data_IF_231159665211
#
_entry.id   IF_231159665211
#
_cell.length_a   1.000
_cell.length_b   1.000
_cell.length_c   1.000
_cell.angle_alpha   90.00
_cell.angle_beta   90.00
_cell.angle_gamma   90.00
#
_symmetry.space_group_name_H-M   'P 1'
#
loop_
_entity.id
_entity.type
_entity.pdbx_description
1 polymer ?
#
# COMPACT_ATOMS: atom_id res chain seq x y z
N UNK A 1 -31.71 -18.03 -3.41
CA UNK A 1 -30.08 -18.32 -3.91
C UNK A 1 -29.09 -17.37 -4.84
N UNK A 2 -30.52 -17.14 -6.39
CA UNK A 2 -30.04 -16.10 -7.44
C UNK A 2 -29.77 -15.08 -7.21
N UNK A 3 -30.31 -13.96 -6.40
CA UNK A 3 -29.26 -13.23 -5.83
C UNK A 3 -28.14 -13.29 -4.89
N UNK A 4 -27.65 -14.17 -3.83
CA UNK A 4 -26.10 -14.51 -4.13
C UNK A 4 -25.25 -14.57 -5.04
N UNK A 5 -25.89 -15.90 -6.04
CA UNK A 5 -24.83 -16.10 -7.10
C UNK A 5 -24.82 -15.04 -8.19
N UNK A 6 -25.78 -14.24 -8.14
CA UNK A 6 -25.42 -12.33 -9.26
C UNK A 6 -24.21 -11.63 -8.54
N UNK A 7 -24.26 -11.78 -7.19
CA UNK A 7 -23.02 -10.75 -6.47
C UNK A 7 -21.83 -12.16 -6.68
N UNK A 8 -21.51 -13.44 -6.66
CA UNK A 8 -20.91 -14.17 -6.93
C UNK A 8 -19.89 -14.16 -7.94
N UNK A 9 -20.85 -13.85 -8.97
CA UNK A 9 -20.73 -13.95 -10.60
C UNK A 9 -19.98 -12.37 -10.88
N UNK A 10 -19.77 -11.00 -10.04
CA UNK A 10 -19.88 -10.00 -9.82
C UNK A 10 -18.48 -10.20 -9.54
N UNK A 11 -17.91 -10.70 -8.62
CA UNK A 11 -16.69 -10.78 -7.49
C UNK A 11 -15.54 -11.53 -9.23
N UNK A 12 -16.45 -12.54 -9.62
CA UNK A 12 -15.33 -13.55 -10.53
C UNK A 12 -15.49 -12.85 -11.66
N UNK A 13 -16.11 -11.96 -12.43
CA UNK A 13 -15.87 -11.23 -13.39
C UNK A 13 -14.98 -9.89 -13.61
N UNK A 14 -14.78 -9.37 -12.11
CA UNK A 14 -13.77 -8.40 -11.59
C UNK A 14 -12.71 -9.34 -10.99
N UNK A 15 -12.54 -10.25 -10.93
CA UNK A 15 -11.65 -10.98 -10.60
C UNK A 15 -10.06 -10.85 -11.45
N UNK A 16 -9.17 -10.13 -11.31
CA UNK A 16 -7.81 -10.28 -12.07
C UNK A 16 -7.74 -8.87 -13.22
N UNK A 17 -8.90 -8.23 -12.60
CA UNK A 17 -9.02 -7.24 -13.56
C UNK A 17 -8.67 -5.99 -12.76
N UNK A 18 -8.10 -4.39 -13.23
CA UNK A 18 -7.35 -3.54 -12.53
C UNK A 18 -8.27 -3.03 -11.53
N UNK A 19 -8.24 -2.56 -10.21
CA UNK A 19 -9.06 -2.47 -9.39
C UNK A 19 -10.34 -1.02 -9.45
N UNK A 20 -9.94 -0.06 -10.49
CA UNK A 20 -9.96 1.14 -10.26
C UNK A 20 -11.07 0.91 -11.69
N UNK A 21 -10.88 -0.25 -13.05
CA UNK A 21 -11.47 -0.25 -13.44
C UNK A 21 -13.32 -1.04 -13.35
N UNK A 22 -12.62 -1.87 -12.33
CA UNK A 22 -14.11 -2.90 -11.44
C UNK A 22 -14.73 -2.69 -10.41
N UNK A 23 -13.78 -0.99 -10.09
CA UNK A 23 -14.60 -1.12 -8.20
C UNK A 23 -16.22 -1.21 -8.66
N UNK A 24 -16.99 -0.60 -9.07
CA UNK A 24 -18.55 -1.01 -9.13
C UNK A 24 -18.66 -1.91 -9.53
N UNK A 25 -18.44 -3.30 -9.99
CA UNK A 25 -18.70 -4.44 -9.92
C UNK A 25 -18.51 -4.97 -8.73
N UNK A 26 -17.02 -4.77 -7.21
CA UNK A 26 -16.98 -5.47 -6.11
C UNK A 26 -18.12 -4.45 -5.41
N UNK A 27 -18.28 -3.17 -5.61
CA UNK A 27 -19.15 -2.25 -5.11
C UNK A 27 -20.99 -2.97 -4.92
N UNK A 28 -21.08 -3.58 -5.98
CA UNK A 28 -22.63 -4.21 -6.41
C UNK A 28 -22.49 -5.31 -6.20
N UNK A 29 -21.61 -6.56 -5.91
CA UNK A 29 -21.54 -7.40 -5.30
C UNK A 29 -21.60 -7.11 -3.98
N UNK A 30 -20.95 -6.23 -3.09
CA UNK A 30 -21.19 -5.80 -1.74
C UNK A 30 -22.59 -5.73 -1.01
N UNK A 31 -23.25 -4.67 -2.18
CA UNK A 31 -24.72 -4.54 -2.00
C UNK A 31 -25.22 -5.26 -1.52
N UNK A 32 -25.62 -6.84 -2.37
CA UNK A 32 -26.02 -8.25 -2.74
C UNK A 32 -25.76 -8.66 -1.40
N UNK A 33 -24.91 -8.78 -0.93
CA UNK A 33 -23.97 -9.51 0.52
C UNK A 33 -24.74 -9.29 1.68
N UNK A 34 -24.66 -7.38 2.02
CA UNK A 34 -24.82 -6.53 3.17
C UNK A 34 -26.95 -6.65 2.79
N UNK A 35 -27.17 -6.63 1.93
CA UNK A 35 -28.96 -6.99 1.88
C UNK A 35 -29.20 -7.88 2.41
N UNK A 36 -28.57 -9.44 2.19
CA UNK A 36 -28.75 -10.63 2.12
C UNK A 36 -28.27 -10.93 3.78
N UNK A 37 -27.71 -10.89 4.67
CA UNK A 37 -27.00 -10.46 5.86
C UNK A 37 -27.59 -9.91 6.94
N UNK A 38 -28.05 -8.57 6.12
CA UNK A 38 -28.62 -7.72 6.95
C UNK A 38 -30.00 -7.58 7.08
N UNK A 39 -30.99 -7.80 6.06
CA UNK A 39 -31.84 -7.55 5.90
C UNK A 39 -32.30 -8.95 5.30
N UNK A 40 -32.27 -9.42 5.46
CA UNK A 40 -32.65 -10.95 5.47
C UNK A 40 -32.35 -12.38 6.45
N UNK A 41 -31.47 -12.15 7.42
CA UNK A 41 -30.17 -12.58 8.53
C UNK A 41 -30.55 -14.28 8.41
N UNK A 42 -32.52 -14.29 8.52
CA UNK A 42 -32.80 -15.75 8.78
C UNK A 42 -32.79 -16.44 7.50
N UNK A 43 -32.75 -16.13 6.18
CA UNK A 43 -32.69 -16.89 5.02
C UNK A 43 -31.38 -17.88 4.84
N UNK A 44 -31.56 -19.03 4.07
CA UNK A 44 -30.86 -19.76 3.33
C UNK A 44 -29.86 -19.06 2.66
N UNK A 45 -29.78 -18.24 2.43
CA UNK A 45 -28.66 -17.25 1.86
C UNK A 45 -27.64 -16.72 2.69
N UNK A 46 -28.22 -15.88 3.49
CA UNK A 46 -27.29 -15.14 4.31
C UNK A 46 -26.40 -15.96 5.03
N UNK A 47 -27.40 -17.23 5.79
CA UNK A 47 -26.00 -17.81 6.03
C UNK A 47 -24.51 -18.30 5.45
N UNK A 48 -24.78 -17.93 3.90
CA UNK A 48 -23.63 -18.10 3.27
C UNK A 48 -22.33 -16.88 2.94
N UNK A 49 -23.15 -15.72 3.71
CA UNK A 49 -22.59 -14.92 3.17
C UNK A 49 -21.22 -14.33 3.84
N UNK A 50 -21.46 -14.90 5.46
CA UNK A 50 -19.56 -14.74 5.88
C UNK A 50 -18.69 -15.43 5.01
N UNK A 51 -19.35 -16.62 4.15
CA UNK A 51 -18.18 -17.29 3.47
C UNK A 51 -17.86 -16.59 2.01
N UNK A 52 -18.95 -15.83 1.75
CA UNK A 52 -19.23 -15.26 0.49
C UNK A 52 -17.96 -14.18 0.55
N UNK A 53 -18.18 -12.81 1.79
CA UNK A 53 -17.69 -12.04 2.19
C UNK A 53 -15.82 -12.64 2.68
N UNK A 54 -15.08 -13.57 2.75
CA UNK A 54 -13.76 -14.32 2.74
C UNK A 54 -13.36 -14.13 1.32
N UNK A 55 -14.29 -14.75 0.44
CA UNK A 55 -13.51 -14.65 -1.00
C UNK A 55 -14.43 -13.92 -1.76
N UNK A 56 -14.66 -12.57 -0.92
CA UNK A 56 -14.96 -10.87 -2.03
C UNK A 56 -13.70 -10.40 -1.48
N UNK A 57 -12.95 -10.61 0.14
CA UNK A 57 -11.81 -10.28 0.43
C UNK A 57 -10.80 -10.81 -0.11
N UNK A 58 -10.73 -11.77 -0.21
CA UNK A 58 -9.33 -12.81 -1.54
C UNK A 58 -9.44 -12.19 -2.62
N UNK A 59 -10.34 -11.88 -3.29
CA UNK A 59 -10.63 -11.41 -4.89
C UNK A 59 -10.05 -10.11 -4.85
N UNK A 60 -10.36 -9.01 -4.09
CA UNK A 60 -10.27 -8.03 -3.76
C UNK A 60 -8.55 -7.39 -3.61
N UNK A 61 -8.12 -7.89 -2.57
CA UNK A 61 -6.65 -8.08 -2.49
C UNK A 61 -5.85 -9.57 -2.93
N UNK A 62 -6.36 -10.06 -3.90
CA UNK A 62 -5.30 -10.40 -4.50
C UNK A 62 -4.12 -10.15 -5.20
N UNK A 63 -4.24 -8.98 -5.48
CA UNK A 63 -2.67 -7.76 -5.43
C UNK A 63 -1.67 -8.04 -4.49
N UNK A 64 -2.26 -8.36 -3.48
CA UNK A 64 -1.65 -8.45 -2.36
C UNK A 64 -1.11 -9.36 -2.03
N UNK A 65 -1.87 -10.50 -2.41
CA UNK A 65 -1.40 -11.77 -2.67
C UNK A 65 -0.33 -12.86 -3.30
N UNK A 66 0.13 -11.87 -4.80
CA UNK A 66 0.79 -12.06 -5.52
C UNK A 66 1.89 -10.96 -5.27
N UNK A 67 2.01 -10.03 -4.24
CA UNK A 67 3.20 -9.16 -3.97
C UNK A 67 3.38 -8.35 -4.77
N UNK A 68 1.96 -7.53 -5.72
CA UNK A 68 2.43 -6.76 -5.99
C UNK A 68 1.76 -5.60 -5.26
N UNK A 69 2.86 -5.26 -4.61
CA UNK A 69 2.04 -3.83 -3.26
C UNK A 69 1.56 -2.50 -4.19
N UNK A 70 2.07 -1.96 -4.94
CA UNK A 70 1.67 -0.95 -5.77
C UNK A 70 0.31 -0.93 -6.02
N UNK A 71 -0.04 -2.01 -6.72
CA UNK A 71 -1.11 -2.34 -7.14
C UNK A 71 -2.49 -2.86 -6.22
N UNK A 72 -1.89 -2.89 -5.00
CA UNK A 72 -2.92 -3.45 -3.66
C UNK A 72 -2.90 -2.77 -2.75
N UNK A 73 -2.57 -1.48 -2.63
CA UNK A 73 -3.05 0.05 -1.94
C UNK A 73 -4.55 0.03 -2.26
N UNK A 74 -4.98 0.72 -3.34
CA UNK A 74 -5.93 0.83 -3.59
C UNK A 74 -7.29 0.23 -3.31
N UNK A 75 -6.88 -1.10 -3.51
CA UNK A 75 -8.10 -2.30 -3.08
C UNK A 75 -7.72 -2.38 -1.64
N UNK A 76 -6.71 -2.52 -0.80
CA UNK A 76 -7.05 -2.93 0.03
C UNK A 76 -7.20 -1.21 1.21
N UNK A 77 -7.09 -0.22 0.86
CA UNK A 77 -7.88 0.85 1.30
C UNK A 77 -8.90 1.06 1.12
N UNK A 78 -9.47 0.36 0.34
CA UNK A 78 -11.44 0.69 -0.24
C UNK A 78 -11.75 -0.77 0.98
N UNK A 79 -10.78 -2.21 0.90
CA UNK A 79 -11.39 -2.67 2.19
C UNK A 79 -11.36 -2.59 3.69
N UNK A 80 -10.34 -1.31 3.67
CA UNK A 80 -10.70 -0.62 5.24
C UNK A 80 -11.92 0.36 5.55
N UNK A 81 -12.79 0.52 4.30
CA UNK A 81 -13.86 1.60 4.29
C UNK A 81 -15.18 0.91 4.46
N UNK A 82 -15.62 -0.69 4.56
CA UNK A 82 -16.33 -1.29 4.04
C UNK A 82 -16.74 -1.40 5.68
N UNK A 83 -15.85 -1.39 7.03
CA UNK A 83 -16.32 -1.40 8.44
C UNK A 83 -18.16 -0.63 8.37
N UNK A 84 -17.56 0.89 8.09
CA UNK A 84 -18.42 2.06 7.73
C UNK A 84 -19.76 1.62 6.97
N UNK A 85 -19.90 0.68 6.54
CA UNK A 85 -21.07 0.49 5.39
C UNK A 85 -21.53 -0.91 5.61
N UNK A 86 -20.84 -1.67 6.12
CA UNK A 86 -21.31 -3.48 6.32
C UNK A 86 -21.48 -3.41 7.88
N UNK A 87 -22.53 -4.36 8.46
CA UNK A 87 -22.66 -4.45 9.85
C UNK A 87 -21.04 -5.32 10.47
N UNK A 88 -20.48 -5.11 11.46
CA UNK A 88 -19.54 -5.48 12.21
C UNK A 88 -19.16 -6.63 12.70
N UNK A 89 -20.32 -7.24 13.04
CA UNK A 89 -20.71 -8.55 13.25
C UNK A 89 -20.67 -9.78 12.24
N UNK A 90 -21.10 -9.29 10.94
CA UNK A 90 -21.01 -9.63 9.85
C UNK A 90 -19.77 -9.97 9.25
N UNK A 91 -19.07 -8.82 9.06
CA UNK A 91 -17.64 -8.90 9.21
C UNK A 91 -16.73 -9.85 9.92
N UNK A 92 -16.88 -9.69 11.37
CA UNK A 92 -16.25 -10.52 11.88
C UNK A 92 -14.60 -9.65 11.95
N UNK A 93 -13.85 -10.44 12.04
CA UNK A 93 -12.08 -10.49 11.79
C UNK A 93 -12.17 -9.69 9.90
N UNK A 94 -12.59 -9.84 9.20
CA UNK A 94 -12.44 -9.15 7.78
C UNK A 94 -12.56 -7.77 8.19
N UNK A 95 -13.35 -7.38 9.51
CA UNK A 95 -13.24 -5.89 9.62
C UNK A 95 -11.63 -5.18 10.06
N UNK A 96 -11.13 -5.57 10.38
CA UNK A 96 -9.68 -5.48 10.77
C UNK A 96 -8.82 -6.02 9.71
N UNK A 97 -9.17 -6.72 9.31
CA UNK A 97 -7.97 -7.87 8.34
C UNK A 97 -7.18 -6.97 7.28
N UNK A 98 -7.69 -5.89 6.54
CA UNK A 98 -6.89 -4.72 5.58
C UNK A 98 -5.94 -4.12 6.61
N UNK A 99 -5.41 -3.60 7.56
CA UNK A 99 -4.80 -2.95 8.26
C UNK A 99 -3.11 -3.43 7.96
N UNK A 100 -3.13 -4.35 7.92
CA UNK A 100 -1.58 -5.11 7.93
C UNK A 100 -1.18 -5.47 6.51
N UNK A 101 -1.68 -5.90 5.89
CA UNK A 101 -1.85 -5.91 4.37
C UNK A 101 -1.26 -4.36 3.43
N UNK A 102 -2.32 -3.85 4.13
CA UNK A 102 -2.22 -2.48 3.76
C UNK A 102 -0.66 -1.72 4.20
N UNK A 103 -0.71 -1.63 5.33
CA UNK A 103 1.06 -1.39 6.22
C UNK A 103 1.95 -2.10 5.07
N UNK A 104 2.26 -2.91 4.93
CA UNK A 104 2.91 -4.15 4.16
C UNK A 104 3.08 -3.49 2.66
N UNK A 105 1.81 -3.04 2.24
CA UNK A 105 1.45 -2.70 0.62
C UNK A 105 2.46 -1.36 0.67
N UNK A 106 2.07 -0.44 1.14
CA UNK A 106 2.43 0.97 1.29
C UNK A 106 3.80 0.73 1.70
N UNK A 107 4.09 0.14 2.42
CA UNK A 107 5.97 -0.24 2.52
C UNK A 107 6.71 -0.43 1.27
N UNK A 108 6.01 -1.56 1.03
CA UNK A 108 6.71 -2.68 -0.18
C UNK A 108 6.49 -1.15 -1.60
N UNK A 109 5.50 -0.36 -1.74
CA UNK A 109 5.39 0.19 -2.94
C UNK A 109 5.95 1.10 -2.89
N UNK A 110 6.84 2.33 -1.71
CA UNK A 110 7.10 2.97 -1.47
C UNK A 110 8.71 2.73 -1.58
N UNK A 111 8.96 1.71 -1.23
CA UNK A 111 10.66 1.45 -0.82
C UNK A 111 10.91 0.78 -2.37
N UNK A 112 9.64 0.57 -3.06
CA UNK A 112 10.41 0.44 -4.67
C UNK A 112 10.41 1.45 -5.50
N UNK A 113 10.27 2.30 -5.16
CA UNK A 113 10.39 3.66 -5.36
C UNK A 113 11.13 5.11 -4.98
N UNK A 114 11.65 4.48 -4.06
CA UNK A 114 12.78 5.04 -3.00
C UNK A 114 14.30 5.56 -4.63
N UNK A 115 14.50 6.48 -4.48
CA UNK A 115 15.62 7.44 -5.60
C UNK A 115 14.98 7.43 -7.03
N UNK A 116 14.04 7.40 -7.47
CA UNK A 116 13.44 7.86 -8.87
C UNK A 116 12.70 8.87 -8.52
N UNK A 117 12.30 9.73 -9.54
CA UNK A 117 11.98 10.66 -9.41
C UNK A 117 9.98 10.53 -9.00
N UNK A 118 9.86 11.84 -8.15
CA UNK A 118 8.95 11.06 -7.16
C UNK A 118 8.74 10.62 -5.89
N UNK A 119 10.25 10.02 -5.71
CA UNK A 119 10.26 8.32 -5.41
C UNK A 119 9.70 8.13 -4.04
N UNK A 120 8.56 7.25 -3.97
CA UNK A 120 8.31 6.46 -2.72
C UNK A 120 7.67 7.30 -1.31
N UNK A 121 7.74 9.00 -1.28
CA UNK A 121 7.63 9.75 -0.67
C UNK A 121 5.41 9.77 0.11
N UNK A 122 5.05 9.86 -0.95
CA UNK A 122 3.46 9.18 -0.84
C UNK A 122 2.82 8.09 -0.14
N UNK A 123 3.53 6.81 -0.38
CA UNK A 123 2.84 5.83 0.22
C UNK A 123 3.49 5.69 1.40
N UNK A 124 5.14 6.20 1.36
CA UNK A 124 5.70 5.51 3.27
C UNK A 124 5.08 6.87 3.77
N UNK A 125 4.78 8.20 3.14
CA UNK A 125 3.77 9.42 4.16
C UNK A 125 2.71 8.55 4.88
N UNK A 126 1.95 8.04 4.21
CA UNK A 126 0.79 6.91 4.50
C UNK A 126 0.75 6.49 5.18
N UNK A 127 1.52 5.40 5.39
CA UNK A 127 2.15 4.53 5.71
C UNK A 127 2.82 4.89 7.18
N UNK A 128 3.15 6.16 7.57
CA UNK A 128 3.83 6.56 8.73
C UNK A 128 2.68 7.52 9.11
N UNK A 129 1.69 8.12 8.90
CA UNK A 129 0.27 8.28 9.23
C UNK A 129 -0.95 7.79 9.71
N UNK A 130 -0.98 6.63 9.28
CA UNK A 130 -2.20 5.55 9.23
C UNK A 130 -2.01 4.38 10.32
N UNK A 131 -0.38 3.84 10.13
CA UNK A 131 -0.03 2.86 10.99
C UNK A 131 1.01 3.11 11.39
N UNK A 132 1.47 3.99 12.53
CA UNK A 132 2.58 4.39 13.13
C UNK A 132 3.43 3.64 14.01
N UNK A 133 2.86 2.80 14.36
CA UNK A 133 3.22 1.55 15.02
C UNK A 133 3.36 0.06 14.14
N UNK A 134 3.51 0.28 13.00
CA UNK A 134 3.36 -1.22 12.33
C UNK A 134 4.80 -1.49 11.85
N UNK A 135 4.64 -3.09 12.00
CA UNK A 135 6.35 -3.71 11.65
C UNK A 135 6.77 -2.44 10.74
N UNK A 136 5.80 -2.80 9.22
CA UNK A 136 5.86 -1.92 8.36
C UNK A 136 6.44 -0.38 8.49
N UNK A 137 5.81 0.43 9.46
CA UNK A 137 6.40 1.81 9.55
C UNK A 137 8.06 1.55 10.42
N UNK A 138 8.63 1.18 11.26
CA UNK A 138 9.69 0.67 11.70
C UNK A 138 10.85 0.32 10.73
N UNK A 139 10.25 -0.10 9.83
CA UNK A 139 11.60 -0.47 8.47
C UNK A 139 11.31 0.69 8.02
N UNK A 140 11.14 1.59 7.61
CA UNK A 140 10.74 3.06 6.85
C UNK A 140 12.30 3.57 6.79
N UNK A 141 12.86 4.33 7.96
CA UNK A 141 14.13 4.58 8.52
C UNK A 141 15.14 4.26 8.38
N UNK A 142 15.38 2.59 8.29
CA UNK A 142 16.33 1.90 8.22
C UNK A 142 16.92 1.64 6.12
N UNK A 143 14.92 1.52 5.31
CA UNK A 143 15.56 1.13 4.12
C UNK A 143 15.88 2.26 3.38
N UNK A 144 15.36 3.77 4.21
CA UNK A 144 15.92 4.72 3.36
C UNK A 144 17.60 5.12 4.04
N UNK A 145 17.75 5.27 4.80
CA UNK A 145 19.23 5.10 5.56
C UNK A 145 20.09 3.81 4.81
N UNK A 146 19.55 2.55 4.45
CA UNK A 146 20.34 2.01 3.60
C UNK A 146 20.76 2.50 2.04
N UNK A 147 19.83 2.97 1.94
CA UNK A 147 19.74 3.46 0.29
C UNK A 147 20.42 4.56 0.51
N UNK A 148 20.56 5.67 1.00
CA UNK A 148 21.64 6.53 1.23
C UNK A 148 23.21 6.08 0.90
N UNK A 149 23.19 5.33 2.38
CA UNK A 149 24.17 4.51 2.28
C UNK A 149 25.07 3.47 0.84
N UNK A 150 24.16 3.63 0.23
CA UNK A 150 24.39 2.23 -1.07
C UNK A 150 24.54 3.24 -1.61
N UNK A 151 24.21 5.37 -1.85
CA UNK A 151 24.41 5.64 -3.21
C UNK A 151 25.79 6.58 -2.73
N UNK A 152 26.02 6.65 -1.30
CA UNK A 152 27.29 7.78 -0.80
C UNK A 152 28.28 6.21 -1.30
N UNK A 153 28.23 4.87 -0.99
CA UNK A 153 29.33 4.16 -1.64
C UNK A 153 29.53 4.78 -3.28
N UNK A 154 28.61 4.03 -4.07
CA UNK A 154 27.98 4.57 -5.99
C UNK A 154 28.91 5.89 -6.23
N UNK A 155 29.21 6.98 -5.11
CA UNK A 155 30.07 8.17 -5.23
C UNK A 155 31.46 8.21 -5.91
N UNK A 156 32.04 6.61 -5.32
CA UNK A 156 33.14 5.99 -6.10
C UNK A 156 33.39 5.47 -7.59
N UNK A 157 32.11 5.33 -7.60
CA UNK A 157 31.97 4.33 -8.82
C UNK A 157 32.04 4.95 -10.24
N UNK A 158 32.01 4.70 -10.96
CA UNK A 158 31.93 5.29 -12.67
C UNK A 158 30.58 6.48 -12.74
N UNK A 159 29.15 6.48 -12.38
CA UNK A 159 28.38 6.98 -12.43
C UNK A 159 27.82 8.26 -11.29
N UNK A 160 29.24 8.93 -10.90
CA UNK A 160 29.42 9.63 -9.27
C UNK A 160 27.74 10.71 -9.39
N UNK A 161 27.30 11.19 -11.02
CA UNK A 161 26.44 12.02 -11.06
C UNK A 161 25.13 11.32 -10.91
N UNK A 162 24.62 10.30 -11.44
CA UNK A 162 23.73 9.56 -11.10
C UNK A 162 23.20 9.11 -9.86
N UNK A 163 24.45 9.00 -9.29
CA UNK A 163 24.70 8.62 -7.34
C UNK A 163 24.18 9.63 -6.70
N UNK A 164 24.57 11.15 -7.18
CA UNK A 164 24.39 12.75 -6.50
C UNK A 164 22.60 12.44 -6.59
N UNK A 165 21.96 12.78 -8.33
CA UNK A 165 20.70 12.69 -8.19
C UNK A 165 19.54 11.92 -7.60
N UNK A 166 19.82 11.13 -7.08
CA UNK A 166 19.12 9.62 -6.29
C UNK A 166 19.51 9.98 -4.85
N UNK A 167 20.79 10.38 -4.66
CA UNK A 167 20.76 10.93 -2.94
C UNK A 167 20.00 12.68 -3.30
N UNK A 168 19.63 13.70 -3.67
CA UNK A 168 18.92 14.41 -3.69
C UNK A 168 17.37 14.36 -3.47
N UNK A 169 16.88 13.22 -4.46
CA UNK A 169 15.72 12.38 -4.04
C UNK A 169 15.29 12.13 -2.75
N UNK A 170 16.13 10.82 -2.26
CA UNK A 170 16.27 10.37 -1.01
C UNK A 170 16.22 11.40 0.25
N UNK A 171 16.73 12.47 0.09
CA UNK A 171 17.11 13.76 0.59
C UNK A 171 15.56 14.24 1.03
N UNK A 172 14.73 14.96 -0.26
CA UNK A 172 13.83 15.66 -0.59
C UNK A 172 12.72 14.63 -0.23
N UNK A 173 12.36 13.53 -0.31
CA UNK A 173 11.66 12.05 0.32
C UNK A 173 11.93 12.20 2.08
N UNK A 174 12.87 12.13 2.62
CA UNK A 174 13.03 12.19 3.91
C UNK A 174 12.50 13.23 4.39
N UNK A 175 12.84 14.50 3.77
CA UNK A 175 12.35 15.66 4.52
C UNK A 175 10.63 15.93 4.69
N UNK A 176 9.99 15.19 3.97
CA UNK A 176 8.65 15.20 3.39
C UNK A 176 7.75 14.02 4.23
N UNK A 177 8.49 13.61 4.65
CA UNK A 177 7.85 11.83 5.48
C UNK A 177 7.46 12.75 6.90
N UNK A 178 6.76 12.29 7.92
CA UNK A 178 5.99 12.73 9.23
C UNK A 178 6.75 12.53 10.52
N UNK A 179 7.82 11.44 10.33
CA UNK A 179 9.02 11.04 11.17
C UNK A 179 10.07 11.39 11.42
N UNK A 180 10.08 12.63 12.19
CA UNK A 180 11.28 13.32 12.63
C UNK A 180 12.78 12.51 12.47
N UNK A 181 13.05 11.35 12.75
CA UNK A 181 13.87 9.99 13.08
C UNK A 181 14.42 10.10 11.42
N UNK A 182 13.30 9.72 10.45
CA UNK A 182 13.84 9.60 8.96
C UNK A 182 13.76 11.65 8.43
N UNK A 183 13.23 12.47 9.02
CA UNK A 183 13.78 13.51 8.52
C UNK A 183 15.16 13.90 8.49
N UNK A 184 15.75 13.43 9.45
CA UNK A 184 17.21 13.09 9.97
C UNK A 184 17.77 12.70 9.26
N UNK A 185 17.25 11.99 8.45
CA UNK A 185 18.04 11.53 7.32
C UNK A 185 18.61 12.48 6.19
N UNK A 186 17.63 13.24 6.04
CA UNK A 186 18.01 14.54 5.05
C UNK A 186 19.51 14.97 5.02
N UNK A 187 20.24 15.11 6.64
CA UNK A 187 21.87 15.54 6.48
C UNK A 187 22.53 14.15 5.91
N UNK A 188 21.94 13.37 5.80
CA UNK A 188 23.04 12.57 5.63
C UNK A 188 23.14 12.37 4.37
N UNK A 189 22.32 12.75 3.73
CA UNK A 189 21.59 12.26 1.90
C UNK A 189 22.35 13.64 1.75
N UNK A 190 22.28 15.38 1.97
CA UNK A 190 22.66 16.64 1.65
C UNK A 190 24.66 16.11 2.02
N UNK A 191 24.51 15.64 2.88
CA UNK A 191 26.77 15.45 2.76
C UNK A 191 27.11 14.40 1.41
N UNK A 192 26.01 13.55 1.33
CA UNK A 192 26.64 13.24 0.15
C UNK A 192 26.50 13.42 -1.19
N UNK A 193 25.22 14.48 -1.61
CA UNK A 193 25.24 15.37 -2.14
C UNK A 193 26.49 15.96 -2.33
N UNK A 194 26.97 16.72 -1.37
CA UNK A 194 28.29 17.94 -1.56
C UNK A 194 29.41 16.82 -1.69
N UNK A 195 29.78 15.63 -1.41
CA UNK A 195 30.90 14.93 -2.18
C UNK A 195 30.62 14.35 -3.04
N UNK A 196 29.85 14.20 -3.72
CA UNK A 196 29.25 13.77 -4.98
C UNK A 196 29.29 14.91 -6.33
N UNK A 197 29.17 16.08 -5.83
CA UNK A 197 29.34 17.28 -6.38
C UNK A 197 31.00 17.51 -7.14
N UNK A 198 31.47 16.95 -5.87
CA UNK A 198 33.00 17.39 -6.24
C UNK A 198 33.43 15.88 -6.98
N UNK A 199 32.83 15.11 -7.34
CA UNK A 199 33.13 13.69 -7.81
C UNK A 199 32.50 13.23 -9.21
N UNK A 200 31.50 14.50 -9.35
CA UNK A 200 30.57 14.60 -10.75
C UNK A 200 31.79 15.47 -11.76
N UNK A 201 33.03 16.39 -11.07
CA UNK A 201 33.61 16.48 -12.23
C UNK A 201 33.04 17.91 -11.60
N UNK A 202 33.42 19.31 -11.17
CA UNK A 202 33.12 20.74 -11.11
C UNK A 202 33.75 21.03 -12.56
N UNK A 203 32.53 21.29 -13.52
CA UNK A 203 32.54 22.09 -14.83
C UNK A 203 34.02 23.08 -14.73
#
# INVERSE_FOLDING_TARGET
LDRLAAGDERVAAASGQPFGSVKGEYAGALDVYRALGEDHPGSRAAKLVPDRLKTYYDAVSAPYAEKRHCEAVAPLTYLRTLPDSVDGKLLGALAAWPDEPLATSLYGCGVSRLGGPGGGGTELGELLRTFPDSASARQVGPAIGQRIKDQVAALKGVEPCAATEVLRGLGTTASELPAEDVKALRADADRGVVDGVYACGVD
#
